data_IF_147052912515
#
_entry.id   IF_147052912515
#
_cell.length_a   1.000
_cell.length_b   1.000
_cell.length_c   1.000
_cell.angle_alpha   90.00
_cell.angle_beta   90.00
_cell.angle_gamma   90.00
#
_symmetry.space_group_name_H-M   'P 1'
#
loop_
_entity.id
_entity.type
_entity.pdbx_description
1 polymer ?
#
# COMPACT_ATOMS: atom_id res chain seq x y z
N UNK A 1 0.03 -11.55 -11.19
CA UNK A 1 0.66 -13.37 -11.55
C UNK A 1 1.32 -13.77 -10.48
N UNK A 2 1.71 -14.93 -10.56
CA UNK A 2 2.21 -16.04 -9.45
C UNK A 2 3.95 -15.58 -9.32
N UNK A 3 4.65 -14.65 -10.42
CA UNK A 3 5.68 -14.25 -10.09
C UNK A 3 6.18 -13.20 -9.18
N UNK A 4 4.76 -12.39 -8.61
CA UNK A 4 5.32 -11.15 -7.79
C UNK A 4 4.78 -11.86 -6.37
N UNK A 5 4.96 -13.46 -6.22
CA UNK A 5 4.87 -13.41 -4.90
C UNK A 5 6.04 -14.01 -4.38
N UNK A 6 7.20 -14.56 -5.12
CA UNK A 6 8.11 -15.12 -5.27
C UNK A 6 9.47 -14.05 -3.80
N UNK A 7 9.54 -12.67 -4.20
CA UNK A 7 10.14 -11.88 -3.63
C UNK A 7 9.69 -12.38 -1.73
N UNK A 8 7.91 -11.72 -1.75
CA UNK A 8 7.32 -12.00 -0.58
C UNK A 8 7.21 -12.74 0.50
N UNK A 9 7.49 -14.03 -0.48
CA UNK A 9 7.92 -15.46 -0.07
C UNK A 9 8.88 -15.60 0.33
N UNK A 10 10.39 -14.79 0.80
CA UNK A 10 11.78 -14.87 1.80
C UNK A 10 11.20 -14.68 2.97
N UNK A 11 12.07 -15.48 3.48
CA UNK A 11 11.66 -15.64 5.17
C UNK A 11 11.50 -14.55 5.80
N UNK A 12 10.81 -14.19 6.64
CA UNK A 12 10.30 -13.02 7.43
C UNK A 12 11.62 -12.72 8.55
N UNK A 13 11.99 -13.63 8.61
CA UNK A 13 13.39 -13.19 9.45
C UNK A 13 14.44 -12.14 8.41
N UNK A 14 14.48 -12.60 7.61
CA UNK A 14 15.16 -11.60 6.58
C UNK A 14 15.21 -10.10 5.66
N UNK A 15 13.54 -10.02 6.20
CA UNK A 15 13.02 -8.89 5.93
C UNK A 15 12.76 -7.91 7.63
N UNK A 16 12.98 -8.60 8.50
CA UNK A 16 13.50 -8.16 9.82
C UNK A 16 14.55 -7.73 10.23
N UNK A 17 15.78 -7.98 9.42
CA UNK A 17 16.96 -7.50 9.05
C UNK A 17 17.45 -6.21 8.67
N UNK A 18 16.47 -5.33 8.11
CA UNK A 18 16.58 -4.09 7.62
C UNK A 18 15.13 -3.25 7.99
N UNK A 19 14.07 -4.26 7.86
CA UNK A 19 13.16 -3.21 8.10
C UNK A 19 12.82 -3.18 9.68
N UNK A 20 11.69 -1.86 10.18
CA UNK A 20 11.70 -1.75 11.60
C UNK A 20 10.59 -2.42 12.34
N UNK A 21 10.21 -2.45 13.53
CA UNK A 21 9.57 -3.32 14.18
C UNK A 21 7.86 -3.30 13.42
N UNK A 22 7.80 -2.46 13.08
CA UNK A 22 5.76 -2.04 12.25
C UNK A 22 6.24 -3.19 11.08
N UNK A 23 7.22 -3.98 10.17
CA UNK A 23 7.16 -4.48 9.09
C UNK A 23 6.67 -3.74 7.93
N UNK A 24 6.97 -2.63 8.25
CA UNK A 24 6.25 -1.55 7.18
C UNK A 24 7.15 -1.95 5.64
N UNK A 25 7.13 -2.60 4.57
CA UNK A 25 7.97 -2.79 3.34
C UNK A 25 7.21 -1.67 2.58
N UNK A 26 7.21 -0.36 2.79
CA UNK A 26 6.79 0.81 2.12
C UNK A 26 7.30 2.35 2.56
N UNK A 27 7.09 3.32 1.79
CA UNK A 27 7.60 4.64 2.23
C UNK A 27 6.89 4.84 3.54
N UNK A 28 8.28 5.69 3.88
CA UNK A 28 7.40 5.85 5.65
C UNK A 28 7.37 7.31 5.74
N UNK A 29 7.13 8.29 6.38
CA UNK A 29 6.42 9.51 6.60
C UNK A 29 7.21 9.56 7.80
N UNK A 30 8.52 10.63 7.40
CA UNK A 30 9.32 12.01 8.34
C UNK A 30 8.24 12.81 8.52
N UNK A 31 7.60 12.69 9.31
CA UNK A 31 7.00 14.14 9.58
C UNK A 31 8.03 15.52 10.47
N UNK A 32 8.45 14.61 11.26
CA UNK A 32 9.89 15.60 12.39
C UNK A 32 11.28 14.46 11.33
N UNK A 33 12.74 15.58 11.22
CA UNK A 33 13.68 15.01 10.86
C UNK A 33 14.24 13.94 11.73
N UNK A 34 14.06 14.09 12.90
CA UNK A 34 14.64 13.55 14.59
C UNK A 34 14.10 12.05 14.63
N UNK A 35 12.74 11.57 13.94
CA UNK A 35 12.13 10.44 13.62
C UNK A 35 12.86 9.09 13.35
N UNK A 36 12.99 8.10 14.03
CA UNK A 36 13.48 6.58 14.00
C UNK A 36 12.69 6.42 12.80
N UNK A 37 12.97 5.06 11.76
CA UNK A 37 12.23 4.58 10.82
C UNK A 37 10.95 4.08 11.35
N UNK A 38 10.60 3.61 12.57
CA UNK A 38 9.52 3.14 13.31
C UNK A 38 8.46 4.08 13.83
N UNK A 39 9.05 5.17 14.00
CA UNK A 39 8.30 6.42 14.27
C UNK A 39 7.25 6.76 13.18
N UNK A 40 8.52 6.94 11.83
CA UNK A 40 7.97 7.05 10.72
C UNK A 40 7.11 6.30 10.06
N UNK A 41 7.31 5.15 9.91
CA UNK A 41 6.68 4.08 9.59
C UNK A 41 5.04 4.32 10.24
N UNK A 42 5.31 4.43 11.45
CA UNK A 42 3.89 4.59 12.37
C UNK A 42 2.74 6.17 12.06
N UNK A 43 3.72 7.21 11.80
CA UNK A 43 3.02 8.24 11.34
C UNK A 43 2.89 8.61 9.86
N UNK A 44 3.32 7.27 8.85
CA UNK A 44 2.79 7.18 7.78
C UNK A 44 1.31 6.39 8.17
N UNK A 45 1.55 5.24 8.63
CA UNK A 45 0.04 4.66 8.76
C UNK A 45 -0.80 5.52 9.56
N UNK A 46 -0.57 6.45 10.41
CA UNK A 46 -1.42 7.36 11.22
C UNK A 46 -2.26 9.02 9.89
N UNK A 47 -1.29 8.83 8.92
CA UNK A 47 -1.20 9.50 7.82
C UNK A 47 -2.24 9.34 6.89
N UNK A 48 -2.31 7.96 6.58
CA UNK A 48 -2.97 7.61 5.65
C UNK A 48 -4.34 6.83 6.53
N UNK A 49 -4.39 6.48 7.38
CA UNK A 49 -5.37 6.36 7.93
C UNK A 49 -6.55 7.38 8.48
N UNK A 50 -5.82 8.38 9.29
CA UNK A 50 -6.46 9.69 9.37
C UNK A 50 -6.76 10.56 8.04
N UNK A 51 -7.35 10.03 7.06
CA UNK A 51 -7.62 10.52 5.72
C UNK A 51 -8.97 10.03 5.47
N UNK A 52 -9.43 8.76 5.72
CA UNK A 52 -10.37 8.13 5.91
C UNK A 52 -11.39 8.17 6.91
N UNK A 53 -11.39 9.88 7.89
CA UNK A 53 -12.49 10.01 8.75
C UNK A 53 -13.05 8.21 9.47
N UNK A 54 -12.49 7.90 10.29
CA UNK A 54 -12.66 6.61 10.54
C UNK A 54 -13.27 6.80 11.93
N UNK A 55 -14.60 5.99 12.11
CA UNK A 55 -15.43 6.08 13.34
C UNK A 55 -15.30 4.54 14.12
N UNK A 56 -15.21 4.52 15.04
CA UNK A 56 -15.34 3.23 16.19
C UNK A 56 -16.32 2.31 15.30
N UNK A 57 -16.36 1.12 15.40
CA UNK A 57 -16.97 0.24 14.62
C UNK A 57 -17.15 0.10 13.34
N UNK A 58 -16.74 0.97 12.96
CA UNK A 58 -16.57 1.05 10.90
C UNK A 58 -15.45 -0.24 10.62
N UNK A 59 -15.81 -0.72 9.96
CA UNK A 59 -14.65 -1.98 8.86
C UNK A 59 -14.01 -1.59 7.84
N UNK A 60 -13.05 -1.97 8.00
CA UNK A 60 -11.30 -1.12 7.30
C UNK A 60 -11.26 -2.26 6.40
N UNK A 61 -11.08 -2.34 5.43
CA UNK A 61 -10.18 -3.30 4.14
C UNK A 61 -9.07 -2.42 3.86
N UNK A 62 -7.72 -3.51 4.02
CA UNK A 62 -6.33 -3.16 4.04
C UNK A 62 -5.85 -3.99 2.83
N UNK A 63 -6.05 -3.49 1.24
CA UNK A 63 -5.63 -4.12 0.26
C UNK A 63 -4.00 -4.18 -0.04
N UNK A 64 -3.65 -5.83 0.11
CA UNK A 64 -2.45 -6.06 0.05
C UNK A 64 -1.43 -5.66 1.64
N UNK A 65 -2.23 -6.09 2.49
CA UNK A 65 -2.13 -5.71 4.04
C UNK A 65 -0.72 -5.80 4.60
N UNK A 66 0.31 -6.57 4.20
CA UNK A 66 1.92 -6.71 4.28
C UNK A 66 1.44 -7.83 5.68
N UNK A 67 2.54 -7.16 6.22
CA UNK A 67 3.12 -7.82 7.58
C UNK A 67 2.04 -7.78 8.66
N UNK A 68 0.97 -6.57 8.02
CA UNK A 68 -0.28 -5.84 8.95
C UNK A 68 -0.13 -4.84 10.21
N UNK A 69 1.22 -4.47 9.75
CA UNK A 69 1.17 -2.91 10.90
C UNK A 69 0.49 -2.01 10.52
N UNK A 70 -0.11 -1.51 9.06
CA UNK A 70 -1.10 -0.85 8.97
C UNK A 70 -2.63 -0.91 9.87
N UNK A 71 -2.90 -1.88 9.90
CA UNK A 71 -4.23 -3.11 10.73
C UNK A 71 -4.05 -2.78 12.09
N UNK A 72 -3.24 -3.53 12.49
CA UNK A 72 -2.26 -3.06 13.78
C UNK A 72 -2.75 -1.85 14.32
N UNK A 73 -2.25 -0.65 14.14
CA UNK A 73 -2.47 0.66 14.07
C UNK A 73 -4.00 1.10 14.14
N UNK A 74 -4.75 0.76 12.89
CA UNK A 74 -6.23 0.79 12.59
C UNK A 74 -6.90 0.82 13.83
N UNK A 75 -7.06 -0.56 14.25
CA UNK A 75 -7.52 -1.20 15.25
C UNK A 75 -6.79 -0.15 17.03
N UNK A 76 -6.07 -0.10 17.21
CA UNK A 76 -5.39 0.31 18.39
C UNK A 76 -5.59 1.76 18.25
N UNK A 77 -5.71 2.61 17.11
CA UNK A 77 -6.02 4.32 17.18
C UNK A 77 -7.60 4.54 16.69
N UNK A 78 -8.24 3.85 16.20
CA UNK A 78 -9.54 4.12 15.54
C UNK A 78 -10.54 3.02 15.70
N UNK A 79 -10.89 2.07 16.94
CA UNK A 79 -11.38 1.33 17.21
C UNK A 79 -12.08 0.87 16.44
N UNK A 80 -11.68 0.51 15.19
CA UNK A 80 -12.27 -0.44 13.94
C UNK A 80 -12.29 -1.84 13.80
N UNK A 81 -13.06 -2.13 12.81
CA UNK A 81 -12.75 -3.84 12.36
C UNK A 81 -12.43 -3.81 11.23
N UNK A 82 -11.69 -4.85 11.54
CA UNK A 82 -10.59 -4.93 9.83
C UNK A 82 -10.46 -6.20 9.61
N UNK A 83 -10.41 -6.21 8.12
CA UNK A 83 -9.71 -7.22 7.51
C UNK A 83 -8.97 -6.95 6.04
N UNK A 84 -7.55 -7.46 6.26
CA UNK A 84 -6.57 -7.90 5.69
C UNK A 84 -6.82 -8.57 4.48
N UNK A 85 -6.31 -8.73 2.94
CA UNK A 85 -6.13 -9.57 2.30
C UNK A 85 -4.58 -9.34 1.57
N UNK A 86 -4.00 -10.40 1.32
CA UNK A 86 -2.71 -10.63 0.96
C UNK A 86 -2.40 -11.61 0.07
N UNK A 87 -1.97 -11.87 -1.16
CA UNK A 87 -1.34 -13.09 -1.60
C UNK A 87 -0.12 -13.51 -1.20
N UNK A 88 0.54 -13.50 -0.39
CA UNK A 88 1.68 -13.88 0.45
C UNK A 88 1.31 -14.33 1.55
N UNK A 89 1.98 -16.28 1.62
CA UNK A 89 1.59 -16.79 2.42
C UNK A 89 2.35 -16.85 3.83
N UNK A 90 3.72 -16.32 3.43
CA UNK A 90 4.17 -15.71 5.36
C UNK A 90 3.60 -14.36 5.55
N UNK A 91 3.54 -13.33 5.08
CA UNK A 91 2.37 -12.04 5.15
C UNK A 91 0.97 -12.51 5.78
N UNK A 92 0.12 -13.36 5.60
CA UNK A 92 -0.59 -13.85 6.06
C UNK A 92 -0.76 -14.70 7.45
N UNK A 93 0.28 -15.24 7.72
CA UNK A 93 0.56 -15.99 8.38
C UNK A 93 1.27 -15.03 10.09
N UNK A 94 2.19 -14.48 9.16
CA UNK A 94 2.79 -13.13 10.73
C UNK A 94 1.70 -12.11 10.52
N UNK A 95 0.94 -11.56 9.69
CA UNK A 95 0.03 -10.54 10.26
C UNK A 95 -0.87 -11.33 11.04
N UNK A 96 -1.63 -12.42 10.60
CA UNK A 96 -2.60 -13.19 11.30
C UNK A 96 -2.03 -13.22 12.82
N UNK A 97 -1.03 -14.16 12.85
CA UNK A 97 -0.29 -14.52 14.27
C UNK A 97 -0.36 -12.75 15.22
N UNK A 98 0.28 -11.55 14.64
CA UNK A 98 0.84 -10.51 15.02
C UNK A 98 -0.74 -10.18 15.51
N UNK A 99 -1.90 -9.92 14.69
CA UNK A 99 -3.17 -9.24 14.83
C UNK A 99 -4.07 -9.74 16.53
N UNK A 100 -3.72 -11.47 16.31
CA UNK A 100 -4.34 -11.89 17.25
C UNK A 100 -3.94 -11.58 18.55
N UNK A 101 -2.87 -10.84 18.86
CA UNK A 101 -2.01 -11.07 20.20
C UNK A 101 -2.39 -9.31 20.35
N UNK A 102 -3.51 -8.77 19.92
CA UNK A 102 -3.85 -7.65 19.69
C UNK A 102 -4.74 -7.91 20.99
N UNK A 103 -5.34 -7.01 22.49
CA UNK A 103 -6.40 -7.21 23.11
C UNK A 103 -7.80 -6.09 22.37
N UNK A 104 -9.18 -6.59 21.87
CA UNK A 104 -9.77 -5.96 21.63
C UNK A 104 -11.11 -6.81 21.23
N UNK A 105 -12.34 -6.08 21.37
CA UNK A 105 -13.39 -6.96 20.93
C UNK A 105 -13.76 -6.55 19.60
N UNK A 106 -12.65 -5.88 18.61
CA UNK A 106 -13.44 -5.73 17.26
C UNK A 106 -13.02 -7.01 16.23
N UNK A 107 -13.82 -7.51 15.34
CA UNK A 107 -13.62 -8.30 14.40
C UNK A 107 -11.93 -7.92 14.08
N UNK A 108 -11.35 -9.03 13.44
CA UNK A 108 -10.18 -8.84 13.03
C UNK A 108 -10.04 -9.95 12.03
N UNK A 109 -9.98 -9.91 10.40
CA UNK A 109 -9.82 -10.60 9.67
C UNK A 109 -8.48 -10.73 8.88
N UNK A 110 -7.34 -11.78 8.51
CA UNK A 110 -6.78 -11.80 7.49
C UNK A 110 -6.73 -12.87 6.52
N UNK A 111 -7.03 -12.68 5.35
CA UNK A 111 -7.09 -13.42 4.44
C UNK A 111 -5.83 -13.82 3.34
N UNK A 112 -5.76 -14.84 2.56
CA UNK A 112 -4.62 -15.26 1.75
C UNK A 112 -6.36 -15.29 0.26
N UNK A 113 -6.09 -14.18 0.13
CA UNK A 113 -6.94 -13.65 -1.04
C UNK A 113 -6.66 -12.14 -2.08
N UNK A 114 -6.65 -12.30 -3.01
CA UNK A 114 -6.53 -11.34 -4.22
C UNK A 114 -7.69 -10.77 -4.01
N UNK A 115 -7.37 -8.74 -4.10
CA UNK A 115 -8.95 -8.21 -4.49
C UNK A 115 -9.87 -8.61 -5.48
N UNK A 116 -9.28 -9.05 -6.36
CA UNK A 116 -10.45 -9.76 -7.41
C UNK A 116 -11.59 -10.57 -7.36
N UNK A 117 -11.06 -11.06 -6.03
CA UNK A 117 -12.44 -11.93 -5.40
C UNK A 117 -12.88 -11.95 -4.34
N UNK A 118 -12.74 -10.29 -3.65
CA UNK A 118 -12.95 -9.91 -2.89
C UNK A 118 -14.69 -9.56 -3.32
N UNK A 119 -15.63 -9.51 -2.38
CA UNK A 119 -16.93 -8.85 -2.28
C UNK A 119 -17.85 -8.19 -1.09
N UNK A 120 -17.25 -8.44 -0.25
CA UNK A 120 -18.07 -8.00 0.79
C UNK A 120 -18.16 -6.32 1.19
N UNK A 121 -19.17 -6.03 1.65
CA UNK A 121 -19.09 -4.35 1.78
C UNK A 121 -18.21 -3.82 2.96
N UNK A 122 -17.74 -2.97 2.85
CA UNK A 122 -16.64 -1.84 3.98
C UNK A 122 -17.24 -0.73 4.27
N UNK A 123 -16.61 0.01 4.86
CA UNK A 123 -17.10 1.18 5.09
C UNK A 123 -16.17 2.17 4.79
N UNK A 124 -14.81 1.78 4.74
CA UNK A 124 -13.11 1.99 4.30
C UNK A 124 -12.80 1.33 3.75
N UNK A 125 -11.18 2.27 2.77
CA UNK A 125 -10.43 1.21 1.99
C UNK A 125 -9.09 1.83 1.81
N UNK A 126 -8.00 1.14 2.50
CA UNK A 126 -6.37 1.71 2.60
C UNK A 126 -5.89 0.89 1.86
N UNK A 127 -5.06 0.88 0.96
CA UNK A 127 -3.81 0.64 0.20
C UNK A 127 -2.57 0.87 -0.27
N UNK A 128 -1.52 0.60 0.25
CA UNK A 128 -0.16 0.87 0.92
C UNK A 128 0.87 0.23 -0.01
N UNK A 129 1.43 0.86 -1.10
CA UNK A 129 2.51 -0.27 -2.15
C UNK A 129 2.27 -1.49 -2.61
N UNK A 130 0.75 -1.63 -2.86
CA UNK A 130 0.50 -2.58 -3.16
C UNK A 130 0.01 -2.52 -4.82
N UNK A 131 -0.72 -1.45 -5.31
CA UNK A 131 -1.10 -1.42 -6.39
C UNK A 131 -0.40 -1.13 -7.53
N UNK A 132 0.81 -1.25 -7.67
CA UNK A 132 1.93 -1.45 -8.32
C UNK A 132 2.11 -2.82 -9.02
N UNK A 133 1.30 -3.80 -7.74
CA UNK A 133 1.34 -5.37 -8.27
C UNK A 133 -0.07 -5.83 -8.82
N UNK A 134 -0.93 -4.69 -9.01
CA UNK A 134 -2.11 -5.19 -9.15
C UNK A 134 -2.16 -5.16 -10.96
N UNK A 135 -1.75 -4.99 -11.94
CA UNK A 135 -0.81 -4.89 -13.20
C UNK A 135 -1.65 -4.02 -14.34
N UNK A 136 -1.07 -3.10 -14.96
CA UNK A 136 -1.77 -2.12 -15.68
C UNK A 136 -3.53 -2.26 -16.29
N UNK A 137 -3.21 -3.27 -17.11
CA UNK A 137 -4.54 -3.77 -17.72
C UNK A 137 -5.89 -4.06 -16.67
N UNK A 138 -5.59 -4.13 -15.86
CA UNK A 138 -6.09 -4.17 -14.21
C UNK A 138 -6.93 -3.33 -13.50
N UNK A 139 -6.14 -2.01 -13.52
CA UNK A 139 -6.55 -0.61 -12.61
C UNK A 139 -8.12 -0.43 -12.80
N UNK A 140 -8.77 -0.62 -14.41
CA UNK A 140 -10.02 -0.14 -14.22
C UNK A 140 -10.92 -1.26 -13.64
N UNK A 141 -10.84 -2.49 -13.13
CA UNK A 141 -11.29 -3.74 -12.80
C UNK A 141 -11.30 -3.28 -10.95
N UNK A 142 -10.24 -2.49 -10.71
CA UNK A 142 -9.64 -2.68 -8.96
C UNK A 142 -10.84 -1.54 -8.57
N UNK A 143 -10.74 -0.36 -9.40
CA UNK A 143 -11.33 0.86 -9.19
C UNK A 143 -13.24 0.78 -9.22
N UNK A 144 -13.60 -0.47 -10.17
CA UNK A 144 -14.82 -1.21 -9.97
C UNK A 144 -15.23 -1.46 -8.91
N UNK A 145 -14.06 -2.27 -8.05
CA UNK A 145 -13.92 -3.70 -7.39
C UNK A 145 -14.52 -2.41 -5.92
N UNK A 146 -13.64 -1.39 -6.08
CA UNK A 146 -13.02 -0.95 -4.66
C UNK A 146 -14.67 -0.14 -4.66
N UNK A 147 -15.12 1.15 -5.57
CA UNK A 147 -16.26 1.33 -5.51
C UNK A 147 -17.48 1.08 -5.26
N UNK A 148 -17.71 -0.78 -5.52
CA UNK A 148 -18.69 -1.27 -5.65
C UNK A 148 -19.12 -1.84 -3.93
N UNK A 149 -18.04 -2.00 -3.17
CA UNK A 149 -17.32 -2.65 -1.74
C UNK A 149 -17.82 -1.47 -0.71
N UNK A 150 -18.20 0.01 -1.53
CA UNK A 150 -17.91 1.14 -0.37
C UNK A 150 -19.48 1.50 -0.91
N UNK A 151 -19.43 2.06 0.80
CA UNK A 151 -20.96 3.14 0.59
C UNK A 151 -21.10 4.34 -0.06
N UNK A 152 -22.03 4.48 -0.37
CA UNK A 152 -22.40 6.48 -1.06
C UNK A 152 -20.88 7.27 -0.48
N UNK A 153 -20.75 7.33 0.70
CA UNK A 153 -19.89 8.17 1.70
C UNK A 153 -18.85 7.39 1.79
N UNK A 154 -18.38 6.47 0.97
CA UNK A 154 -17.41 5.69 1.36
C UNK A 154 -15.67 6.17 0.60
N UNK A 155 -14.89 6.25 1.76
CA UNK A 155 -13.79 6.90 1.23
C UNK A 155 -12.50 5.75 1.09
N UNK A 156 -11.70 5.92 -0.03
CA UNK A 156 -10.58 4.87 -0.51
C UNK A 156 -9.59 5.88 -0.04
N UNK A 157 -8.39 5.18 0.49
CA UNK A 157 -6.83 6.27 0.34
C UNK A 157 -5.96 5.15 -0.01
N UNK A 158 -5.14 5.54 -1.58
CA UNK A 158 -4.54 4.74 -2.60
C UNK A 158 -3.17 5.54 -2.11
N UNK A 159 -2.39 4.86 -1.21
CA UNK A 159 -1.10 5.15 -1.67
C UNK A 159 -0.32 4.57 -2.32
N UNK A 160 0.51 4.68 -3.40
CA UNK A 160 1.37 3.83 -4.62
C UNK A 160 2.75 4.69 -4.95
N UNK A 161 4.29 3.95 -5.71
CA UNK A 161 4.51 4.75 -6.28
C UNK A 161 3.94 5.45 -7.57
N UNK A 162 3.95 6.29 -8.13
CA UNK A 162 3.74 6.83 -9.15
C UNK A 162 5.53 6.97 -10.27
N UNK A 163 5.42 7.05 -11.46
CA UNK A 163 6.14 7.53 -12.24
C UNK A 163 5.86 8.89 -12.97
N UNK A 164 6.59 9.66 -13.29
CA UNK A 164 6.00 10.95 -14.11
C UNK A 164 5.49 10.31 -15.87
N UNK A 165 4.68 10.83 -16.51
CA UNK A 165 4.59 11.03 -17.43
C UNK A 165 6.10 11.34 -18.62
N UNK A 166 5.85 10.96 -19.78
CA UNK A 166 7.15 11.43 -20.43
C UNK A 166 7.45 12.95 -20.85
N UNK A 167 6.33 13.31 -20.98
CA UNK A 167 5.90 14.56 -21.16
C UNK A 167 6.63 15.61 -20.53
N UNK A 168 6.36 15.26 -18.66
CA UNK A 168 6.62 15.59 -17.71
C UNK A 168 8.33 15.41 -17.26
N UNK A 169 8.75 14.16 -17.41
CA UNK A 169 10.16 14.24 -17.47
C UNK A 169 10.74 14.42 -18.49
N UNK A 170 10.81 14.48 -19.26
CA UNK A 170 11.02 15.76 -20.52
C UNK A 170 10.86 17.33 -19.80
N UNK A 171 10.03 17.81 -19.48
CA UNK A 171 10.33 18.66 -18.91
C UNK A 171 10.84 19.37 -17.86
N UNK A 172 10.86 18.10 -17.00
CA UNK A 172 11.84 18.47 -15.51
C UNK A 172 13.47 18.13 -16.28
N UNK A 173 13.43 17.67 -16.93
CA UNK A 173 15.14 17.61 -17.70
C UNK A 173 15.61 16.21 -17.04
N UNK A 174 14.53 14.93 -16.75
CA UNK A 174 15.44 14.07 -16.91
C UNK A 174 15.28 13.25 -17.50
N UNK A 175 16.77 13.06 -18.22
CA UNK A 175 16.99 12.22 -19.85
C UNK A 175 16.36 10.89 -19.02
N UNK A 176 15.90 10.20 -20.43
CA UNK A 176 16.08 8.48 -20.37
C UNK A 176 18.08 8.08 -20.49
N UNK A 177 18.44 8.07 -19.48
CA UNK A 177 20.08 7.55 -19.88
C UNK A 177 19.93 6.16 -20.31
N UNK A 178 20.93 5.67 -20.35
CA UNK A 178 21.49 4.10 -20.48
C UNK A 178 21.11 3.31 -19.43
N UNK A 179 21.42 4.39 -18.21
CA UNK A 179 21.97 3.40 -16.34
C UNK A 179 20.41 3.42 -16.24
N UNK A 180 19.56 4.44 -16.27
CA UNK A 180 18.37 4.38 -15.86
C UNK A 180 17.40 3.61 -16.28
N UNK A 181 17.68 2.98 -17.98
CA UNK A 181 17.11 2.07 -18.11
C UNK A 181 17.43 0.75 -17.82
N UNK A 182 18.98 0.79 -17.34
CA UNK A 182 19.66 -0.69 -17.15
C UNK A 182 18.77 -1.13 -15.65
N UNK A 183 18.97 0.05 -14.83
CA UNK A 183 18.39 -0.29 -13.38
C UNK A 183 17.14 -0.40 -13.27
N UNK A 184 16.02 0.12 -14.58
CA UNK A 184 14.71 -0.39 -14.35
C UNK A 184 14.33 -1.98 -15.28
N UNK A 185 15.40 -2.26 -16.08
CA UNK A 185 15.54 -3.25 -16.61
C UNK A 185 15.76 -4.86 -15.02
N UNK A 186 17.06 -4.73 -14.26
CA UNK A 186 17.15 -5.13 -13.23
C UNK A 186 15.72 -4.99 -12.45
N UNK A 187 15.41 -3.67 -11.93
CA UNK A 187 14.54 -4.08 -10.79
C UNK A 187 13.38 -4.63 -11.41
N UNK A 188 12.41 -4.88 -12.78
CA UNK A 188 11.94 -5.65 -13.52
C UNK A 188 11.80 -6.57 -13.50
N UNK A 189 13.35 -7.66 -13.74
CA UNK A 189 13.81 -8.97 -13.84
C UNK A 189 13.87 -8.99 -12.77
N UNK A 190 14.43 -8.87 -11.61
CA UNK A 190 15.53 -9.81 -10.43
C UNK A 190 14.26 -9.18 -9.18
N UNK A 191 13.69 -7.69 -8.84
CA UNK A 191 13.01 -7.39 -8.24
C UNK A 191 11.37 -7.77 -7.50
N UNK A 192 10.81 -7.01 -8.80
CA UNK A 192 9.18 -6.67 -8.82
C UNK A 192 8.79 -7.57 -10.23
N UNK A 193 9.62 -8.45 -10.74
CA UNK A 193 8.57 -9.16 -12.23
C UNK A 193 7.17 -8.76 -12.00
N UNK A 194 6.89 -7.90 -13.55
CA UNK A 194 5.24 -7.53 -13.74
C UNK A 194 4.93 -6.57 -12.74
N UNK A 195 5.54 -5.78 -12.27
CA UNK A 195 5.83 -4.69 -11.20
C UNK A 195 5.18 -3.39 -12.24
N UNK A 196 4.32 -3.00 -12.40
CA UNK A 196 4.29 -1.64 -13.40
C UNK A 196 3.43 -0.14 -12.40
N UNK A 197 4.95 0.81 -12.99
CA UNK A 197 4.27 2.22 -11.96
C UNK A 197 3.32 3.43 -12.74
N UNK A 198 2.54 3.54 -12.19
CA UNK A 198 1.34 4.72 -12.75
C UNK A 198 1.57 5.69 -12.73
N UNK A 199 1.28 6.59 -13.66
CA UNK A 199 1.30 7.78 -13.89
C UNK A 199 0.29 8.61 -12.78
N UNK A 200 0.03 10.12 -12.13
CA UNK A 200 -0.65 10.91 -10.91
C UNK A 200 -1.64 10.67 -12.48
N UNK A 201 -2.10 11.03 -13.87
CA UNK A 201 -2.99 11.14 -14.38
C UNK A 201 -4.26 9.67 -14.69
N UNK A 202 -3.01 8.63 -15.51
CA UNK A 202 -3.49 7.58 -15.13
C UNK A 202 -4.61 6.73 -13.86
N UNK A 203 -4.19 7.02 -13.13
CA UNK A 203 -5.04 6.84 -11.18
C UNK A 203 -6.16 7.46 -11.73
N UNK A 204 -6.04 8.90 -11.75
CA UNK A 204 -7.05 10.10 -11.28
C UNK A 204 -8.31 9.77 -12.72
N UNK A 205 -7.90 9.14 -13.86
CA UNK A 205 -8.47 8.40 -15.38
C UNK A 205 -9.66 7.62 -14.89
N UNK A 206 -8.70 6.26 -14.13
CA UNK A 206 -9.79 5.51 -13.91
C UNK A 206 -9.91 5.02 -12.54
N UNK A 207 -9.80 6.23 -11.72
CA UNK A 207 -10.79 6.18 -10.62
C UNK A 207 -12.20 6.96 -10.74
N UNK A 208 -12.12 8.55 -11.96
CA UNK A 208 -13.13 9.01 -11.88
C UNK A 208 -13.89 8.30 -12.85
N UNK A 209 -13.40 7.24 -14.15
CA UNK A 209 -14.58 6.68 -14.92
C UNK A 209 -15.34 5.33 -13.86
N UNK A 210 -15.36 5.32 -12.46
CA UNK A 210 -16.42 4.42 -11.89
C UNK A 210 -17.17 5.45 -10.91
N UNK A 211 -16.62 6.75 -10.66
CA UNK A 211 -17.10 7.81 -9.72
C UNK A 211 -16.56 8.07 -8.93
N UNK A 212 -15.34 7.76 -8.58
CA UNK A 212 -14.48 8.52 -7.36
C UNK A 212 -14.18 9.77 -7.86
N UNK A 213 -14.25 10.42 -7.25
CA UNK A 213 -13.75 12.02 -6.98
C UNK A 213 -12.52 11.95 -6.10
N UNK A 214 -11.29 12.47 -6.56
CA UNK A 214 -9.88 12.82 -5.97
C UNK A 214 -10.01 14.02 -5.00
N UNK A 215 -10.11 13.93 -3.73
CA UNK A 215 -10.42 15.16 -2.82
C UNK A 215 -9.24 15.58 -2.24
N UNK A 216 -7.51 14.76 -2.36
CA UNK A 216 -6.47 15.35 -2.20
C UNK A 216 -4.85 14.04 -2.90
N UNK A 217 -4.39 14.94 -3.25
CA UNK A 217 -3.35 14.03 -3.87
C UNK A 217 -1.98 14.85 -3.54
N UNK A 218 -0.91 13.73 -2.40
CA UNK A 218 0.10 14.23 -1.45
C UNK A 218 1.19 14.00 -1.94
N UNK A 219 2.41 14.34 -2.38
CA UNK A 219 3.71 13.77 -2.89
C UNK A 219 3.81 13.25 -1.83
N UNK A 220 5.40 12.21 -1.74
CA UNK A 220 5.95 11.70 -0.42
C UNK A 220 7.70 11.66 -1.05
N UNK A 221 7.61 12.19 -2.36
CA UNK A 221 9.14 11.72 -3.03
C UNK A 221 10.01 11.35 -2.35
N UNK A 222 10.67 12.45 -1.12
CA UNK A 222 11.86 13.14 -0.61
C UNK A 222 11.75 12.09 1.13
N UNK A 223 10.73 11.20 1.08
CA UNK A 223 10.81 10.25 2.33
C UNK A 223 10.78 8.75 1.78
N UNK A 224 10.75 8.59 0.80
CA UNK A 224 10.88 7.51 0.45
C UNK A 224 12.84 7.49 0.29
N UNK A 225 13.29 8.33 0.12
CA UNK A 225 14.50 8.34 -0.34
C UNK A 225 14.95 8.24 1.33
N UNK A 226 14.82 8.81 1.99
CA UNK A 226 15.14 8.45 3.67
C UNK A 226 15.10 6.92 3.81
N UNK A 227 13.58 6.41 3.63
CA UNK A 227 13.50 5.13 3.78
C UNK A 227 14.30 4.06 3.27
N UNK A 228 14.79 4.28 1.95
CA UNK A 228 15.46 3.38 1.08
C UNK A 228 16.93 3.93 2.02
N UNK A 229 17.60 4.66 2.10
CA UNK A 229 18.81 5.43 2.98
C UNK A 229 18.94 4.64 4.11
N UNK A 230 17.47 4.40 4.88
CA UNK A 230 17.87 3.78 6.54
C UNK A 230 17.67 1.86 6.04
N UNK A 231 17.27 1.29 4.70
CA UNK A 231 16.72 -0.02 4.72
C UNK A 231 18.54 -0.26 4.37
N UNK A 232 19.47 0.51 3.24
CA UNK A 232 20.80 -0.12 2.88
C UNK A 232 21.65 -0.31 3.61
#
# INVERSE_FOLDING_TARGET
GEESQSIYDVSDEFFALFLDPTMGYTCAYFERDDMTLEEAQNAKFDLALGKLNLEPGMTLLDIGCGWGGALQRAIEKFDVNVIGITLSRNQFEYSKARLAAIPTERTVEVRLQGWEEFDDEVDRIVTIGAFEHFGRQRWGHFFKMAYRVLPAEGVMMLHTITRPTFKEARAQGNPLTHEVVHFTQFILAEIFPGGWLPTIPSVEEHAEEVGFKITRTQSLRLHYATTLETWA
#
